data_IF_764695959461
#
_entry.id   IF_764695959461
#
_cell.length_a   1.000
_cell.length_b   1.000
_cell.length_c   1.000
_cell.angle_alpha   90.00
_cell.angle_beta   90.00
_cell.angle_gamma   90.00
#
_symmetry.space_group_name_H-M   'P 1'
#
loop_
_entity.id
_entity.type
_entity.pdbx_description
1 polymer ?
#
# COMPACT_ATOMS: atom_id res chain seq x y z
N UNK A 1 -0.03 75.45 -48.38
CA UNK A 1 0.89 74.38 -47.67
C UNK A 1 0.46 73.33 -47.21
N UNK A 2 0.28 71.93 -48.25
CA UNK A 2 -0.40 70.61 -47.87
C UNK A 2 1.16 70.03 -47.49
N UNK A 3 0.84 69.72 -45.60
CA UNK A 3 1.70 68.83 -45.22
C UNK A 3 1.08 67.67 -45.37
N UNK A 4 1.64 66.66 -45.75
CA UNK A 4 1.85 65.24 -46.32
C UNK A 4 2.48 64.51 -45.27
N UNK A 5 1.59 63.61 -44.65
CA UNK A 5 2.14 63.12 -43.17
C UNK A 5 2.20 61.54 -43.68
N UNK A 6 3.95 61.32 -43.64
CA UNK A 6 4.13 59.84 -44.43
C UNK A 6 3.94 59.03 -42.91
N UNK A 7 3.30 57.63 -43.54
CA UNK A 7 3.00 56.92 -42.50
C UNK A 7 3.86 56.05 -42.59
N UNK A 8 5.41 55.77 -41.39
CA UNK A 8 6.29 54.96 -41.66
C UNK A 8 5.85 53.64 -41.31
N UNK A 9 5.19 52.35 -42.50
CA UNK A 9 4.96 51.45 -42.01
C UNK A 9 6.05 50.46 -41.23
N UNK A 10 5.21 49.67 -40.19
CA UNK A 10 6.70 48.68 -39.06
C UNK A 10 6.98 48.18 -40.35
N UNK A 11 8.61 47.54 -39.94
CA UNK A 11 9.12 46.49 -41.06
C UNK A 11 8.05 45.13 -40.83
N UNK A 12 7.95 44.15 -41.51
CA UNK A 12 7.01 43.10 -42.08
C UNK A 12 7.91 42.24 -40.79
N UNK A 13 8.83 42.47 -40.64
CA UNK A 13 9.51 41.19 -39.96
C UNK A 13 9.55 41.85 -38.05
N UNK A 14 9.15 42.74 -37.89
CA UNK A 14 8.85 43.05 -36.53
C UNK A 14 7.90 42.57 -36.32
N UNK A 15 6.76 42.72 -37.16
CA UNK A 15 5.69 42.24 -36.68
C UNK A 15 5.55 40.23 -36.46
N UNK A 16 6.27 39.48 -37.08
CA UNK A 16 6.15 38.24 -37.68
C UNK A 16 6.87 38.02 -36.17
N UNK A 17 8.44 38.26 -35.40
CA UNK A 17 8.84 38.30 -34.15
C UNK A 17 7.78 38.44 -33.32
N UNK A 18 6.95 39.68 -33.32
CA UNK A 18 6.17 40.15 -32.05
C UNK A 18 5.09 38.82 -32.03
N UNK A 19 4.33 38.43 -33.09
CA UNK A 19 3.78 37.05 -33.11
C UNK A 19 4.00 35.63 -33.10
N UNK A 20 5.36 35.47 -33.14
CA UNK A 20 6.08 34.61 -32.74
C UNK A 20 6.48 34.09 -30.97
N UNK A 21 6.91 35.26 -30.42
CA UNK A 21 7.08 35.63 -29.11
C UNK A 21 5.84 35.27 -28.28
N UNK A 22 4.63 36.24 -29.04
CA UNK A 22 3.16 35.99 -28.14
C UNK A 22 3.15 34.37 -28.30
N UNK A 23 2.53 33.93 -29.26
CA UNK A 23 2.36 32.45 -29.62
C UNK A 23 3.52 31.38 -28.89
N UNK A 24 4.31 31.62 -28.43
CA UNK A 24 5.36 30.56 -28.02
C UNK A 24 4.97 30.89 -26.05
N UNK A 25 4.76 32.43 -25.71
CA UNK A 25 4.48 32.44 -24.33
C UNK A 25 2.72 31.76 -24.31
N UNK A 26 2.36 31.74 -24.83
CA UNK A 26 0.72 31.24 -25.12
C UNK A 26 1.02 29.94 -24.83
N UNK A 27 1.70 29.07 -25.50
CA UNK A 27 2.12 27.72 -25.92
C UNK A 27 3.00 27.11 -24.42
N UNK A 28 3.62 27.79 -23.88
CA UNK A 28 3.90 27.71 -22.93
C UNK A 28 3.68 27.83 -21.71
N UNK A 29 2.29 28.50 -21.67
CA UNK A 29 0.92 28.61 -20.94
C UNK A 29 0.19 27.57 -20.79
N UNK A 30 0.25 26.35 -21.53
CA UNK A 30 -0.57 25.70 -21.77
C UNK A 30 -0.01 23.91 -21.61
N UNK A 31 1.59 24.56 -21.43
CA UNK A 31 1.85 23.25 -20.57
C UNK A 31 1.63 23.09 -19.16
N UNK A 32 1.05 22.26 -19.02
CA UNK A 32 0.50 21.81 -17.62
C UNK A 32 2.33 21.64 -16.72
N UNK A 33 1.90 22.79 -15.98
CA UNK A 33 3.48 22.70 -15.33
C UNK A 33 3.92 21.86 -14.62
N UNK A 34 5.13 21.35 -14.89
CA UNK A 34 5.85 20.13 -14.19
C UNK A 34 5.28 19.98 -12.55
N UNK A 35 5.01 19.79 -11.96
CA UNK A 35 4.26 19.90 -10.61
C UNK A 35 5.21 19.88 -10.34
N UNK A 36 6.13 20.48 -9.14
CA UNK A 36 7.48 20.28 -8.69
C UNK A 36 7.87 19.31 -7.67
N UNK A 37 8.23 18.32 -8.18
CA UNK A 37 8.59 16.97 -7.62
C UNK A 37 8.62 17.13 -6.24
N UNK A 38 7.85 17.19 -5.56
CA UNK A 38 7.86 17.02 -3.57
C UNK A 38 8.69 15.71 -3.26
N UNK A 39 10.13 16.26 -2.93
CA UNK A 39 10.77 15.01 -2.51
C UNK A 39 9.92 14.48 -1.17
N UNK A 40 10.38 12.99 -1.58
CA UNK A 40 10.13 12.17 -1.18
C UNK A 40 10.88 12.53 1.03
N UNK A 41 9.68 12.42 2.32
CA UNK A 41 9.92 12.87 3.09
C UNK A 41 10.01 11.57 4.01
N UNK A 42 10.68 11.30 5.23
CA UNK A 42 10.88 10.59 6.10
C UNK A 42 10.95 10.44 7.17
N UNK A 43 9.95 9.77 7.49
CA UNK A 43 9.26 9.95 9.11
C UNK A 43 9.80 8.60 10.32
N UNK A 44 10.70 8.50 10.99
CA UNK A 44 10.84 7.89 11.77
C UNK A 44 9.65 7.30 12.71
N UNK A 45 9.03 6.37 12.94
CA UNK A 45 7.90 6.00 13.87
C UNK A 45 7.52 5.08 15.12
N UNK A 46 9.01 4.57 14.46
CA UNK A 46 9.02 3.26 15.80
C UNK A 46 10.45 3.20 16.19
N UNK A 47 10.69 3.32 17.67
CA UNK A 47 12.12 3.84 18.38
C UNK A 47 12.55 3.15 19.40
N UNK A 48 12.12 1.58 19.33
CA UNK A 48 12.20 0.58 20.30
C UNK A 48 13.23 -0.30 19.45
N UNK A 49 13.95 -0.87 19.69
CA UNK A 49 14.74 -2.35 19.13
C UNK A 49 13.52 -2.66 18.77
N UNK A 50 13.37 -3.46 17.82
CA UNK A 50 12.35 -4.83 17.88
C UNK A 50 12.53 -4.81 15.93
N UNK A 51 12.18 -6.35 15.88
CA UNK A 51 12.19 -6.79 14.37
C UNK A 51 10.88 -6.58 14.20
N UNK A 52 10.76 -5.20 12.60
CA UNK A 52 9.39 -5.64 12.22
C UNK A 52 9.40 -6.36 11.01
N UNK A 53 8.10 -7.33 11.23
CA UNK A 53 8.01 -8.40 9.82
C UNK A 53 6.79 -7.76 8.79
N UNK A 54 6.29 -7.16 8.94
CA UNK A 54 5.19 -6.51 8.22
C UNK A 54 4.46 -4.68 8.97
N UNK A 55 4.16 -4.25 7.84
CA UNK A 55 3.09 -2.71 8.41
C UNK A 55 2.28 -2.52 7.40
N UNK A 56 0.85 -1.80 7.71
CA UNK A 56 -0.34 -1.67 7.24
C UNK A 56 -0.54 -0.60 7.44
N UNK A 57 -1.59 0.25 6.56
CA UNK A 57 -1.76 1.44 7.07
C UNK A 57 -3.32 1.61 6.94
N UNK A 58 -4.03 1.41 7.98
CA UNK A 58 -5.50 1.90 8.44
C UNK A 58 -6.16 2.54 7.24
N UNK A 59 -7.88 2.20 6.73
CA UNK A 59 -8.65 2.67 6.24
C UNK A 59 -8.08 4.36 6.16
N UNK A 60 -7.94 4.98 7.25
CA UNK A 60 -7.71 6.51 7.57
C UNK A 60 -6.60 6.91 7.13
N UNK A 61 -5.81 6.18 6.91
CA UNK A 61 -4.28 6.27 5.51
C UNK A 61 -3.43 6.90 6.99
N UNK A 62 -3.81 7.16 8.50
CA UNK A 62 -2.66 7.73 9.24
C UNK A 62 -2.49 6.56 10.36
N UNK A 63 -2.77 5.99 10.61
CA UNK A 63 -3.45 5.02 11.91
C UNK A 63 -2.10 3.91 11.09
N UNK A 64 -1.31 3.16 12.01
CA UNK A 64 -0.27 1.96 11.05
C UNK A 64 -0.42 0.66 11.99
N UNK A 65 -0.55 0.06 11.87
CA UNK A 65 -0.72 -1.73 12.38
C UNK A 65 1.05 -2.18 11.74
N UNK A 66 1.24 -2.73 13.03
CA UNK A 66 2.25 -3.78 12.22
C UNK A 66 2.58 -4.59 13.09
N UNK A 67 3.34 -6.08 12.66
CA UNK A 67 3.58 -6.55 13.49
C UNK A 67 4.67 -7.39 14.13
N UNK A 68 5.91 -7.05 14.96
CA UNK A 68 7.07 -7.48 15.12
C UNK A 68 7.11 -8.34 16.28
N UNK A 69 8.63 -8.58 16.53
CA UNK A 69 8.75 -8.75 17.69
C UNK A 69 10.33 -8.01 18.64
N UNK A 70 9.81 -7.60 19.92
CA UNK A 70 10.68 -7.02 20.94
C UNK A 70 11.88 -8.30 21.14
N UNK A 71 11.70 -9.42 21.23
CA UNK A 71 13.04 -10.69 21.55
C UNK A 71 12.67 -11.98 20.46
N UNK A 72 13.34 -12.48 19.66
CA UNK A 72 13.42 -13.80 19.07
C UNK A 72 12.24 -13.30 18.07
N UNK A 73 11.58 -13.99 17.61
CA UNK A 73 10.88 -14.19 16.37
C UNK A 73 9.23 -14.64 16.60
N UNK A 74 8.57 -14.42 17.93
CA UNK A 74 7.84 -14.68 17.99
C UNK A 74 6.76 -13.15 17.56
N UNK A 75 6.01 -13.17 16.84
CA UNK A 75 5.38 -11.78 16.80
C UNK A 75 4.43 -11.16 17.40
N UNK A 76 3.82 -10.31 17.79
CA UNK A 76 3.29 -9.06 18.25
C UNK A 76 2.30 -7.89 17.49
N UNK A 77 1.23 -7.69 17.69
CA UNK A 77 1.01 -6.97 17.03
C UNK A 77 0.78 -5.35 17.92
N UNK A 78 1.01 -4.29 16.93
CA UNK A 78 1.12 -2.81 17.47
C UNK A 78 0.38 -1.94 16.48
N UNK A 79 0.03 -0.56 17.38
CA UNK A 79 -0.95 0.17 16.48
C UNK A 79 0.13 1.60 16.76
N UNK A 80 0.29 2.10 15.93
CA UNK A 80 0.19 3.78 16.09
C UNK A 80 -0.53 4.52 15.26
N UNK A 81 -1.33 5.72 16.30
CA UNK A 81 -2.66 6.17 15.69
C UNK A 81 -1.70 7.89 15.95
N UNK A 82 -2.87 8.94 14.93
CA UNK A 82 -2.55 10.02 15.24
C UNK A 82 -2.42 10.88 16.40
N UNK A 83 -3.30 10.65 17.20
CA UNK A 83 -3.25 11.33 18.42
C UNK A 83 -2.50 10.82 19.43
N UNK A 84 -1.70 9.70 19.31
CA UNK A 84 -1.06 9.13 19.80
C UNK A 84 0.51 8.35 19.42
N UNK A 85 1.23 9.07 19.16
CA UNK A 85 2.61 8.53 18.33
C UNK A 85 3.25 7.76 18.68
N UNK A 86 3.06 7.12 20.33
CA UNK A 86 3.85 5.94 20.74
C UNK A 86 3.23 4.36 20.51
N UNK A 87 4.00 3.60 20.02
CA UNK A 87 3.44 2.80 19.88
C UNK A 87 2.93 1.61 20.63
N UNK A 88 2.15 1.12 20.34
CA UNK A 88 0.92 0.19 21.84
C UNK A 88 0.32 -0.94 21.20
N UNK A 89 1.08 -1.90 22.08
CA UNK A 89 0.60 -3.61 21.54
C UNK A 89 -0.76 -3.79 22.24
N UNK A 90 -1.35 -4.25 20.91
CA UNK A 90 -2.84 -4.77 20.76
C UNK A 90 -3.22 -5.99 21.83
N UNK A 91 -2.34 -6.46 22.06
CA UNK A 91 -2.64 -7.31 23.23
C UNK A 91 -2.37 -9.19 23.03
N UNK A 92 -2.30 -9.28 21.38
CA UNK A 92 -2.34 -10.55 20.58
C UNK A 92 -0.99 -10.86 20.32
N UNK A 93 -0.57 -11.51 21.03
CA UNK A 93 0.90 -12.70 20.97
C UNK A 93 0.83 -13.73 19.91
N UNK A 94 1.51 -13.90 19.68
CA UNK A 94 1.75 -15.50 18.53
C UNK A 94 0.62 -14.91 17.15
N UNK A 95 1.01 -13.48 17.21
CA UNK A 95 0.12 -12.76 15.85
C UNK A 95 1.02 -12.13 14.67
N UNK A 96 0.73 -12.48 13.72
CA UNK A 96 1.54 -11.65 12.82
C UNK A 96 0.38 -10.92 11.90
N UNK A 97 0.97 -10.02 11.01
CA UNK A 97 -0.10 -9.11 10.33
C UNK A 97 -0.40 -9.62 9.00
N UNK A 98 -0.63 -9.45 8.31
CA UNK A 98 -1.21 -9.46 6.60
C UNK A 98 -1.66 -8.49 6.21
N UNK A 99 -2.85 -7.86 5.97
CA UNK A 99 -3.44 -6.96 5.87
C UNK A 99 -4.27 -6.29 6.64
N UNK A 100 -5.25 -4.98 5.98
CA UNK A 100 -5.93 -4.17 6.81
C UNK A 100 -7.53 -3.95 5.59
N UNK A 101 -8.30 -4.85 6.01
CA UNK A 101 -9.71 -4.12 4.95
C UNK A 101 -9.63 -2.74 4.97
N UNK A 102 -10.75 -2.45 3.94
CA UNK A 102 -11.08 -0.76 3.71
C UNK A 102 -12.37 -0.60 4.95
N UNK A 103 -12.83 -1.16 5.42
CA UNK A 103 -13.87 -1.36 6.82
C UNK A 103 -12.91 -1.49 8.37
N UNK A 104 -11.72 -1.47 8.26
CA UNK A 104 -10.74 -1.51 9.54
C UNK A 104 -10.83 -2.82 10.39
N UNK A 105 -10.78 -4.39 9.08
CA UNK A 105 -10.91 -5.54 10.08
C UNK A 105 -8.99 -5.59 9.31
N UNK A 106 -8.82 -6.10 10.60
CA UNK A 106 -7.37 -7.27 10.44
C UNK A 106 -7.45 -8.67 9.62
N UNK A 107 -6.67 -8.75 8.51
CA UNK A 107 -6.69 -10.14 8.63
C UNK A 107 -4.76 -10.46 8.88
N UNK A 108 -4.74 -11.38 9.73
CA UNK A 108 -3.79 -12.00 10.68
C UNK A 108 -3.71 -13.63 11.13
N UNK A 109 -2.62 -13.57 10.99
CA UNK A 109 -2.35 -15.81 11.10
C UNK A 109 -2.98 -15.60 13.21
N UNK A 110 -2.88 -16.50 13.47
CA UNK A 110 -3.09 -16.45 15.26
C UNK A 110 -2.02 -17.75 15.44
N UNK A 111 -1.37 -17.86 16.00
CA UNK A 111 -0.43 -19.24 16.44
C UNK A 111 0.57 -19.43 15.25
N UNK A 112 1.33 -18.08 14.68
CA UNK A 112 2.09 -17.86 14.37
C UNK A 112 3.33 -18.26 14.07
N UNK A 113 4.01 -19.24 13.47
CA UNK A 113 5.25 -19.38 13.39
C UNK A 113 5.90 -19.27 12.40
N UNK A 114 7.42 -19.14 12.59
CA UNK A 114 8.50 -19.06 12.12
C UNK A 114 8.71 -20.37 10.99
N UNK A 115 8.91 -20.08 9.39
CA UNK A 115 9.15 -21.17 8.79
C UNK A 115 10.61 -20.53 7.89
N UNK A 116 10.73 -19.33 8.06
CA UNK A 116 12.50 -19.31 7.16
C UNK A 116 11.95 -17.56 6.93
N UNK A 117 13.21 -17.18 6.23
CA UNK A 117 13.24 -15.52 5.29
C UNK A 117 12.10 -15.06 5.69
N UNK A 118 11.59 -14.58 6.82
CA UNK A 118 10.34 -13.56 7.03
C UNK A 118 9.17 -14.05 6.99
N UNK A 119 9.10 -15.41 6.90
CA UNK A 119 7.48 -15.64 6.83
C UNK A 119 7.04 -16.88 7.93
N UNK A 120 6.04 -16.51 7.74
CA UNK A 120 5.47 -17.24 8.78
C UNK A 120 4.41 -18.27 8.77
N UNK A 121 3.83 -18.94 9.37
CA UNK A 121 2.48 -20.17 8.91
C UNK A 121 1.71 -19.63 10.31
N UNK A 122 0.69 -19.67 9.99
CA UNK A 122 -0.18 -20.03 11.26
C UNK A 122 -1.72 -20.14 10.85
N UNK A 123 -3.03 -20.13 11.94
CA UNK A 123 -4.44 -20.00 11.06
C UNK A 123 -4.41 -18.74 11.04
N UNK A 124 -5.15 -18.14 9.77
CA UNK A 124 -5.73 -16.99 9.46
C UNK A 124 -6.79 -16.69 10.45
N UNK A 125 -7.13 -15.80 10.96
CA UNK A 125 -8.44 -15.07 11.53
C UNK A 125 -8.46 -13.25 11.30
N UNK A 126 -9.43 -13.28 11.65
CA UNK A 126 -10.33 -11.64 11.53
C UNK A 126 -10.08 -11.40 12.77
N UNK A 127 -9.80 -9.43 12.80
CA UNK A 127 -9.90 -9.23 14.10
C UNK A 127 -9.98 -7.90 13.86
N UNK A 128 -10.86 -7.27 14.60
CA UNK A 128 -11.25 -6.03 14.25
C UNK A 128 -10.00 -4.51 15.09
N UNK A 129 -9.72 -3.64 14.05
CA UNK A 129 -8.52 -2.89 14.11
C UNK A 129 -8.60 -2.18 15.80
N UNK A 130 -9.37 -2.53 16.46
CA UNK A 130 -10.06 -2.14 17.72
C UNK A 130 -9.33 -2.55 18.85
N UNK A 131 -8.84 -3.83 18.28
CA UNK A 131 -8.54 -5.36 18.84
C UNK A 131 -9.98 -6.03 19.27
N UNK A 132 -10.12 -7.05 20.09
CA UNK A 132 -10.84 -8.39 20.41
C UNK A 132 -10.24 -9.55 19.98
N UNK A 133 -10.92 -10.86 20.01
CA UNK A 133 -11.15 -12.03 20.28
C UNK A 133 -10.91 -12.55 19.10
N UNK A 134 -9.75 -13.13 18.05
CA UNK A 134 -9.61 -13.26 16.96
C UNK A 134 -10.42 -14.32 16.35
N UNK A 135 -10.73 -14.15 15.00
CA UNK A 135 -12.30 -14.87 14.30
C UNK A 135 -11.48 -15.85 13.70
N UNK A 136 -10.95 -16.87 14.09
CA UNK A 136 -10.14 -18.21 13.03
C UNK A 136 -11.04 -18.85 11.90
N UNK A 137 -10.54 -18.68 10.75
CA UNK A 137 -10.97 -18.94 9.17
C UNK A 137 -10.27 -20.13 8.78
N UNK A 138 -9.07 -20.33 8.17
CA UNK A 138 -8.79 -21.34 7.57
C UNK A 138 -7.16 -21.44 8.33
N UNK A 139 -6.28 -22.99 8.38
CA UNK A 139 -5.87 -22.99 8.77
C UNK A 139 -4.42 -23.12 7.56
N UNK A 140 -3.30 -23.33 8.16
CA UNK A 140 -2.08 -23.50 7.38
C UNK A 140 -1.81 -22.23 6.47
N UNK A 141 -2.06 -20.98 6.82
CA UNK A 141 -1.96 -19.62 5.51
C UNK A 141 -0.70 -18.89 5.73
N UNK A 142 -0.05 -18.44 4.88
CA UNK A 142 1.07 -17.95 5.21
C UNK A 142 0.44 -16.36 4.77
N UNK A 143 -0.22 -15.91 3.39
CA UNK A 143 -0.24 -14.42 3.10
C UNK A 143 -1.54 -14.35 3.05
N UNK A 144 -2.49 -13.41 3.09
CA UNK A 144 -3.81 -12.90 2.67
C UNK A 144 -3.65 -11.50 2.46
N UNK A 145 -4.63 -11.36 1.47
CA UNK A 145 -4.87 -9.75 1.23
C UNK A 145 -6.50 -9.55 0.70
N UNK A 146 -6.82 -8.53 1.35
CA UNK A 146 -8.35 -8.27 1.42
C UNK A 146 -8.66 -7.52 -0.68
N UNK A 147 -9.96 -8.43 -0.69
CA UNK A 147 -10.07 -7.48 -1.83
C UNK A 147 -10.46 -5.76 -1.31
N UNK A 148 -10.64 -4.57 -2.26
CA UNK A 148 -10.52 -3.47 -2.01
C UNK A 148 -12.12 -3.40 -1.69
N UNK A 149 -13.22 -3.62 -1.53
CA UNK A 149 -14.15 -3.48 -0.95
C UNK A 149 -14.38 -4.20 0.48
N UNK A 150 -13.39 -5.04 1.23
CA UNK A 150 -13.06 -5.64 2.23
C UNK A 150 -14.20 -6.26 1.88
N UNK A 151 -14.81 -7.14 1.57
CA UNK A 151 -15.74 -8.52 1.50
C UNK A 151 -14.69 -9.58 1.26
N UNK A 152 -14.34 -9.63 0.63
CA UNK A 152 -13.18 -11.23 0.31
C UNK A 152 -11.98 -11.02 0.59
N UNK A 153 -11.17 -12.30 0.81
CA UNK A 153 -9.72 -12.59 1.49
C UNK A 153 -9.05 -13.28 -0.01
N UNK A 154 -7.88 -13.09 -0.53
CA UNK A 154 -7.13 -13.93 -1.48
C UNK A 154 -6.22 -14.29 -0.23
N UNK A 155 -5.64 -15.49 -0.26
CA UNK A 155 -5.14 -15.80 0.46
C UNK A 155 -4.10 -17.11 -0.38
N UNK A 156 -2.96 -17.12 -0.10
CA UNK A 156 -1.82 -18.56 -0.32
C UNK A 156 -1.85 -19.24 1.39
N UNK A 157 -1.84 -20.65 0.60
CA UNK A 157 -1.81 -21.54 1.73
C UNK A 157 -0.73 -22.76 1.45
N UNK A 158 -0.54 -23.74 2.05
CA UNK A 158 -0.17 -25.00 1.94
C UNK A 158 -1.11 -26.04 1.77
N UNK A 159 -1.16 -26.90 0.81
CA UNK A 159 -1.89 -27.94 0.52
C UNK A 159 -1.69 -29.01 0.15
N UNK A 160 -1.15 -30.16 1.11
CA UNK A 160 -0.79 -31.14 0.99
C UNK A 160 0.82 -31.15 -0.04
N UNK A 161 1.62 -30.05 1.33
CA UNK A 161 3.00 -29.35 0.69
C UNK A 161 3.08 -28.90 -0.84
N UNK A 162 1.86 -28.43 -1.29
CA UNK A 162 2.28 -27.48 -2.37
C UNK A 162 1.54 -25.94 -2.06
N UNK A 163 1.31 -25.09 -2.26
CA UNK A 163 1.57 -23.69 -2.70
C UNK A 163 -0.10 -23.80 -3.34
N UNK A 164 -1.36 -22.82 -2.75
CA UNK A 164 -2.49 -22.66 -3.68
C UNK A 164 -2.87 -21.27 -3.34
N UNK A 165 -2.79 -20.47 -4.19
CA UNK A 165 -3.35 -19.00 -4.08
C UNK A 165 -5.28 -18.95 -4.47
N UNK A 166 -5.93 -19.14 -3.43
CA UNK A 166 -7.23 -19.00 -3.56
C UNK A 166 -7.68 -17.51 -3.72
N UNK A 167 -9.04 -17.53 -4.22
CA UNK A 167 -9.34 -16.26 -4.45
C UNK A 167 -10.99 -16.27 -4.76
N UNK A 168 -11.68 -15.93 -3.80
CA UNK A 168 -12.09 -15.55 -2.92
C UNK A 168 -11.29 -17.05 -2.15
N UNK A 169 -11.62 -17.04 -0.83
CA UNK A 169 -10.67 -18.91 -0.08
C UNK A 169 -11.97 -19.48 -1.12
N UNK A 170 -11.62 -20.58 -0.85
CA UNK A 170 -11.72 -21.45 -1.30
C UNK A 170 -12.45 -22.02 -2.63
N UNK A 171 -11.49 -20.83 -3.71
CA UNK A 171 -11.99 -20.75 -5.14
C UNK A 171 -9.99 -20.65 -5.42
N UNK A 172 -9.54 -21.55 -6.01
CA UNK A 172 -8.50 -22.22 -6.39
C UNK A 172 -8.21 -21.31 -7.85
N UNK A 173 -6.73 -20.38 -7.74
CA UNK A 173 -6.85 -19.77 -8.56
C UNK A 173 -5.62 -20.34 -9.62
N UNK A 174 -4.78 -20.37 -8.51
CA UNK A 174 -3.12 -21.27 -9.15
C UNK A 174 -2.79 -22.15 -8.12
N UNK A 175 -1.97 -23.19 -8.08
CA UNK A 175 -1.26 -24.15 -7.37
C UNK A 175 0.05 -24.07 -8.27
N UNK A 176 1.22 -24.21 -7.01
CA UNK A 176 2.67 -24.62 -7.08
C UNK A 176 2.84 -25.60 -6.53
N UNK A 177 4.03 -26.03 -7.34
CA UNK A 177 5.01 -27.12 -6.37
C UNK A 177 6.43 -26.38 -5.66
N UNK A 178 6.08 -25.30 -6.05
CA UNK A 178 7.25 -24.27 -5.85
C UNK A 178 6.55 -23.14 -4.41
N UNK A 179 7.53 -22.20 -4.08
CA UNK A 179 7.31 -21.35 -3.00
C UNK A 179 6.54 -20.13 -3.56
N UNK A 180 5.26 -19.45 -3.17
CA UNK A 180 4.63 -18.58 -3.66
C UNK A 180 4.64 -17.40 -2.56
N UNK A 181 4.65 -15.48 -2.85
CA UNK A 181 5.01 -15.46 -1.89
C UNK A 181 4.33 -14.05 -2.38
N UNK A 182 4.27 -12.84 -1.52
CA UNK A 182 4.14 -11.11 -1.69
C UNK A 182 2.50 -10.87 -2.29
N UNK A 183 1.61 -11.96 -1.87
CA UNK A 183 0.36 -11.27 -2.71
C UNK A 183 -0.59 -10.43 -2.22
N UNK A 184 -0.97 -9.65 -3.41
CA UNK A 184 -1.56 -8.48 -3.19
C UNK A 184 -2.64 -8.56 -4.39
N UNK A 185 -3.93 -8.12 -3.79
CA UNK A 185 -4.85 -8.11 -5.07
C UNK A 185 -5.33 -6.34 -5.69
N UNK A 186 -5.07 -6.49 -6.91
CA UNK A 186 -5.40 -4.79 -7.54
C UNK A 186 -6.52 -3.87 -6.70
N UNK A 187 -6.06 -2.66 -7.32
CA UNK A 187 -7.20 -1.91 -6.38
C UNK A 187 -8.96 -1.65 -7.07
N UNK A 188 -8.49 -2.47 -8.33
CA UNK A 188 -10.08 -2.76 -8.93
C UNK A 188 -10.55 -3.88 -8.77
N UNK A 189 -9.85 -4.57 -7.82
CA UNK A 189 -10.10 -6.57 -7.48
C UNK A 189 -10.56 -7.55 -8.45
N UNK A 190 -9.50 -6.97 -9.45
CA UNK A 190 -9.93 -8.06 -10.53
C UNK A 190 -8.60 -8.75 -10.96
N UNK A 191 -7.61 -8.27 -10.64
CA UNK A 191 -6.45 -9.27 -10.31
C UNK A 191 -5.62 -9.61 -8.96
N UNK A 192 -5.24 -10.35 -9.06
CA UNK A 192 -3.82 -10.73 -8.27
C UNK A 192 -2.66 -10.98 -8.35
N UNK A 193 -1.67 -10.20 -7.88
CA UNK A 193 -0.30 -10.55 -7.43
C UNK A 193 0.61 -11.36 -7.42
N UNK A 194 1.42 -12.01 -7.50
CA UNK A 194 2.20 -12.84 -6.35
C UNK A 194 3.25 -13.00 -7.41
N UNK A 195 4.51 -13.10 -6.29
CA UNK A 195 5.73 -13.91 -6.68
C UNK A 195 6.19 -15.41 -6.43
#
# INVERSE_FOLDING_TARGET
ELISATTKGMPTGTVVAGAALALGFLLGRLHPGMTPYQGVSFSQKTFQEQMIFNARFAPDGQTIVYSAAVEGTVPELFIIRPDYPESRAIGLSDTHLLSVSSHGELAVLVRAHWVGQRLFRGTLARVPLEGGAPREMLDDVREADWSPDGSQLAVIRDVNGKDRLEFPIDSVRYQSGGYLSDLRVSPDGKRVAFA
#
